data_IF_029889235670
#
_entry.id   IF_029889235670
#
_cell.length_a   1.000
_cell.length_b   1.000
_cell.length_c   1.000
_cell.angle_alpha   90.00
_cell.angle_beta   90.00
_cell.angle_gamma   90.00
#
_symmetry.space_group_name_H-M   'P 1'
#
loop_
_entity.id
_entity.type
_entity.pdbx_description
1 polymer ?
#
# COMPACT_ATOMS: atom_id res chain seq x y z
N UNK A 1 21.18 -16.11 -12.63
CA UNK A 1 22.01 -15.20 -12.87
C UNK A 1 22.34 -14.14 -13.64
N UNK A 2 21.50 -12.51 -13.17
CA UNK A 2 21.49 -11.77 -14.40
C UNK A 2 23.01 -11.11 -14.10
N UNK A 3 23.73 -11.27 -15.42
CA UNK A 3 25.14 -10.61 -15.33
C UNK A 3 25.00 -8.76 -14.92
N UNK A 4 25.73 -8.40 -13.57
CA UNK A 4 26.07 -7.33 -13.60
C UNK A 4 26.25 -6.42 -14.48
N UNK A 5 25.99 -5.61 -15.38
CA UNK A 5 27.22 -4.66 -16.21
C UNK A 5 26.78 -3.52 -15.72
N UNK A 6 27.63 -3.13 -14.85
CA UNK A 6 27.99 -2.33 -13.74
C UNK A 6 29.68 -2.00 -13.44
N UNK A 7 31.07 -1.23 -13.66
CA UNK A 7 32.09 -1.27 -13.50
C UNK A 7 32.33 -1.29 -12.15
N UNK A 8 31.05 -0.58 -10.89
CA UNK A 8 30.55 -0.34 -9.67
C UNK A 8 30.07 -1.03 -9.37
N UNK A 9 29.89 -2.28 -8.15
CA UNK A 9 29.54 -3.07 -7.55
C UNK A 9 28.91 -2.71 -5.72
N UNK A 10 27.73 -2.27 -5.81
CA UNK A 10 27.42 -1.40 -4.70
C UNK A 10 26.70 -3.00 -3.83
N UNK A 11 27.71 -3.17 -2.60
CA UNK A 11 27.80 -3.94 -1.98
C UNK A 11 26.56 -4.85 -1.31
N UNK A 12 25.05 -4.06 -1.55
CA UNK A 12 23.80 -4.52 -0.59
C UNK A 12 22.65 -3.94 -1.75
N UNK A 13 22.89 -4.44 -3.22
CA UNK A 13 21.83 -4.41 -3.70
C UNK A 13 21.06 -5.51 -3.92
N UNK A 14 19.38 -5.90 -3.46
CA UNK A 14 18.89 -6.46 -3.36
C UNK A 14 18.22 -6.60 -4.98
N UNK A 15 18.02 -8.21 -5.26
CA UNK A 15 17.86 -8.36 -6.29
C UNK A 15 16.17 -8.28 -6.86
N UNK A 16 16.09 -7.74 -7.56
CA UNK A 16 15.05 -7.54 -8.31
C UNK A 16 14.54 -8.10 -9.40
N UNK A 17 13.33 -8.61 -9.22
CA UNK A 17 12.61 -9.49 -10.85
C UNK A 17 12.46 -8.57 -11.90
N UNK A 18 13.58 -8.14 -12.47
CA UNK A 18 13.30 -6.53 -14.01
C UNK A 18 12.70 -7.79 -15.10
N UNK A 19 12.28 -8.88 -15.07
CA UNK A 19 12.10 -9.27 -16.56
C UNK A 19 10.59 -8.95 -17.12
N UNK A 20 9.34 -8.38 -15.68
CA UNK A 20 8.41 -8.00 -16.52
C UNK A 20 7.77 -7.05 -15.68
N UNK A 21 7.30 -5.79 -16.29
CA UNK A 21 6.76 -4.53 -15.36
C UNK A 21 5.89 -5.43 -13.85
N UNK A 22 5.13 -5.76 -13.81
CA UNK A 22 4.17 -6.73 -13.36
C UNK A 22 5.03 -7.37 -12.00
N UNK A 23 5.91 -8.58 -12.09
CA UNK A 23 6.39 -9.15 -11.91
C UNK A 23 7.68 -7.98 -11.26
N UNK A 24 8.21 -7.07 -11.39
CA UNK A 24 9.20 -5.69 -11.01
C UNK A 24 8.34 -5.29 -9.74
N UNK A 25 7.22 -4.96 -10.06
CA UNK A 25 5.95 -4.13 -8.53
C UNK A 25 6.53 -5.56 -7.40
N UNK A 26 5.60 -6.99 -7.97
CA UNK A 26 5.31 -7.75 -7.54
C UNK A 26 6.66 -7.63 -6.39
N UNK A 27 7.77 -7.23 -6.86
CA UNK A 27 9.24 -7.74 -6.21
C UNK A 27 9.40 -6.62 -4.99
N UNK A 28 9.06 -5.64 -5.59
CA UNK A 28 9.18 -4.62 -4.88
C UNK A 28 7.98 -4.40 -3.25
N UNK A 29 6.76 -5.13 -3.38
CA UNK A 29 5.86 -4.70 -2.57
C UNK A 29 5.89 -6.14 -1.76
N UNK A 30 6.55 -7.33 -2.49
CA UNK A 30 6.60 -8.89 -1.79
C UNK A 30 8.33 -8.74 -0.86
N UNK A 31 8.92 -7.63 -0.85
CA UNK A 31 9.82 -7.17 0.19
C UNK A 31 9.47 -7.01 1.13
N UNK A 32 7.90 -6.18 1.25
CA UNK A 32 7.47 -5.76 2.83
C UNK A 32 6.08 -6.44 3.03
N UNK A 33 5.89 -8.01 2.81
CA UNK A 33 5.32 -8.73 3.13
C UNK A 33 4.42 -8.63 4.08
N UNK A 34 4.83 -8.64 5.51
CA UNK A 34 4.27 -8.49 6.57
C UNK A 34 3.43 -7.32 6.29
N UNK A 35 3.69 -5.84 5.99
CA UNK A 35 3.03 -4.58 5.78
C UNK A 35 1.56 -4.80 4.70
N UNK A 36 1.75 -5.76 3.73
CA UNK A 36 1.10 -6.20 3.12
C UNK A 36 -0.14 -6.89 3.31
N UNK A 37 0.48 -8.02 4.06
CA UNK A 37 -0.85 -9.06 4.48
C UNK A 37 -1.51 -8.08 5.50
N UNK A 38 -0.75 -7.65 6.47
CA UNK A 38 -1.43 -6.70 7.46
C UNK A 38 -2.79 -6.16 6.94
N UNK A 39 -2.40 -5.11 6.37
CA UNK A 39 -2.75 -4.21 5.33
C UNK A 39 -4.27 -5.01 4.55
N UNK A 40 -4.09 -6.33 4.09
CA UNK A 40 -4.80 -7.02 3.51
C UNK A 40 -6.00 -7.14 4.36
N UNK A 41 -5.15 -7.64 5.36
CA UNK A 41 -6.15 -8.12 6.86
C UNK A 41 -7.01 -6.92 7.25
N UNK A 42 -6.80 -6.05 7.67
CA UNK A 42 -7.69 -4.99 8.17
C UNK A 42 -8.55 -4.28 6.92
N UNK A 43 -7.75 -4.08 5.66
CA UNK A 43 -9.22 -3.93 4.59
C UNK A 43 -10.47 -5.01 4.44
N UNK A 44 -9.76 -5.95 4.91
CA UNK A 44 -11.44 -7.44 4.49
C UNK A 44 -11.75 -7.14 6.54
N UNK A 45 -11.02 -6.97 7.57
CA UNK A 45 -11.75 -6.41 8.44
C UNK A 45 -12.64 -5.77 8.73
N UNK A 46 -12.22 -3.99 8.24
CA UNK A 46 -13.05 -3.08 7.65
C UNK A 46 -14.28 -3.30 6.74
N UNK A 47 -14.23 -4.05 5.57
CA UNK A 47 -15.20 -4.27 4.86
C UNK A 47 -16.34 -5.56 5.50
N UNK A 48 -16.12 -6.40 6.26
CA UNK A 48 -16.83 -7.16 6.62
C UNK A 48 -17.66 -6.45 8.06
N UNK A 49 -16.57 -5.69 8.94
CA UNK A 49 -17.25 -4.75 10.04
C UNK A 49 -18.58 -4.25 9.21
N UNK A 50 -18.09 -3.38 8.04
CA UNK A 50 -18.83 -2.32 7.40
C UNK A 50 -20.52 -2.68 6.25
N UNK A 51 -20.25 -4.30 6.23
CA UNK A 51 -21.15 -4.50 5.99
C UNK A 51 -22.15 -5.34 6.79
N UNK A 52 -21.55 -5.48 8.04
CA UNK A 52 -22.15 -6.17 9.20
C UNK A 52 -22.91 -5.06 10.16
N UNK A 53 -22.18 -3.23 9.88
CA UNK A 53 -23.32 -2.34 10.51
C UNK A 53 -24.65 -2.01 9.75
N UNK A 54 -24.61 -2.41 8.63
CA UNK A 54 -25.74 -2.45 7.76
C UNK A 54 -26.80 -3.01 8.36
N UNK A 55 -26.90 -4.34 8.74
CA UNK A 55 -27.39 -5.48 9.36
C UNK A 55 -28.23 -4.92 10.58
N UNK A 56 -27.09 -4.16 11.78
CA UNK A 56 -27.66 -3.57 13.05
C UNK A 56 -28.46 -2.07 12.62
N UNK A 57 -28.12 -1.82 11.81
CA UNK A 57 -28.58 -0.30 11.47
C UNK A 57 -30.03 -0.90 11.28
N UNK A 58 -30.85 -1.75 10.46
CA UNK A 58 -32.18 -2.50 9.78
C UNK A 58 -32.22 -2.96 11.28
N UNK A 59 -31.77 -3.55 12.29
CA UNK A 59 -32.06 -4.30 13.58
C UNK A 59 -32.77 -3.17 14.38
N UNK A 60 -31.97 -2.35 14.24
CA UNK A 60 -32.15 -0.32 15.33
C UNK A 60 -33.49 0.10 14.60
N UNK A 61 -33.92 0.00 13.15
CA UNK A 61 -34.78 0.42 13.07
C UNK A 61 -36.16 -0.20 13.38
N UNK A 62 -36.32 -1.84 13.49
CA UNK A 62 -37.10 -2.65 13.81
C UNK A 62 -37.06 -2.57 15.41
N UNK A 63 -36.13 -2.21 15.83
CA UNK A 63 -36.63 -1.72 17.81
C UNK A 63 -37.46 -0.72 17.95
N UNK A 64 -37.00 0.46 16.98
CA UNK A 64 -37.75 1.51 17.07
C UNK A 64 -39.40 1.36 16.63
N UNK A 65 -39.64 0.52 16.07
CA UNK A 65 -41.05 -0.11 15.66
C UNK A 65 -41.54 -1.05 16.40
N UNK A 66 -41.22 -1.71 16.61
CA UNK A 66 -41.68 -2.77 17.85
C UNK A 66 -40.70 -3.08 18.68
N UNK A 67 -40.58 -2.44 19.87
CA UNK A 67 -39.62 -2.66 20.78
C UNK A 67 -39.92 -3.96 21.63
N UNK A 68 -38.76 -4.17 21.76
CA UNK A 68 -38.41 -5.85 22.49
C UNK A 68 -38.24 -5.62 23.93
N UNK A 69 -37.38 -4.34 24.24
CA UNK A 69 -37.05 -4.55 25.13
C UNK A 69 -35.98 -2.37 25.96
N UNK A 70 -36.67 -2.16 27.03
CA UNK A 70 -36.64 -0.79 27.80
C UNK A 70 -35.14 -0.57 27.24
N UNK A 71 -34.05 -1.42 27.16
CA UNK A 71 -32.67 -0.89 26.62
C UNK A 71 -32.27 -1.62 25.39
N UNK A 72 -33.34 -2.15 24.35
CA UNK A 72 -32.87 -2.55 23.22
C UNK A 72 -31.84 -1.47 22.45
N UNK A 73 -33.00 -0.51 22.40
CA UNK A 73 -32.14 -0.04 21.23
C UNK A 73 -30.70 0.95 21.72
N UNK A 74 -30.47 1.00 23.04
CA UNK A 74 -29.15 1.22 23.76
C UNK A 74 -28.14 0.55 23.64
N UNK A 75 -28.70 -0.98 23.77
CA UNK A 75 -27.65 -2.10 23.41
C UNK A 75 -27.15 -1.53 21.85
N UNK A 76 -28.36 -1.96 20.59
CA UNK A 76 -27.72 -1.66 19.82
C UNK A 76 -26.86 -0.83 18.97
N UNK A 77 -27.18 0.60 19.70
CA UNK A 77 -26.69 1.81 19.59
C UNK A 77 -24.71 2.20 19.58
N UNK A 78 -25.04 1.28 20.74
CA UNK A 78 -23.48 0.84 21.54
C UNK A 78 -22.46 -0.13 20.42
N UNK A 79 -23.26 -1.29 20.03
CA UNK A 79 -22.50 -2.16 18.95
C UNK A 79 -22.76 -1.83 17.76
N UNK A 80 -23.32 -0.85 17.48
CA UNK A 80 -22.95 0.14 16.14
C UNK A 80 -21.72 0.81 16.30
N UNK A 81 -21.79 1.72 17.06
CA UNK A 81 -21.06 2.70 17.20
C UNK A 81 -19.12 1.63 17.49
N UNK A 82 -19.21 0.89 18.21
CA UNK A 82 -18.33 -0.17 18.11
C UNK A 82 -17.85 -0.22 16.84
N UNK A 83 -19.17 -1.06 16.40
CA UNK A 83 -18.59 -1.78 14.46
C UNK A 83 -17.83 -0.43 14.22
N UNK A 84 -18.52 0.59 13.71
CA UNK A 84 -18.20 1.69 13.22
C UNK A 84 -16.76 2.29 13.51
N UNK A 85 -16.42 2.11 14.62
CA UNK A 85 -14.89 2.73 15.16
C UNK A 85 -13.84 1.60 14.97
N UNK A 86 -14.17 -0.12 14.67
CA UNK A 86 -13.28 -0.93 14.66
C UNK A 86 -13.15 -0.56 12.88
N UNK A 87 -14.38 -0.66 12.16
CA UNK A 87 -14.01 0.19 10.50
C UNK A 87 -12.74 1.30 10.46
N UNK A 88 -13.31 2.53 10.78
CA UNK A 88 -12.71 3.57 10.97
C UNK A 88 -11.08 3.13 11.39
N UNK A 89 -11.07 2.53 12.89
CA UNK A 89 -9.30 2.67 12.67
C UNK A 89 -8.71 1.30 11.87
N UNK A 90 -9.42 0.56 11.82
CA UNK A 90 -8.78 -0.48 10.48
C UNK A 90 -8.70 0.21 8.94
N UNK A 91 -9.73 1.05 8.09
CA UNK A 91 -9.24 1.86 7.69
C UNK A 91 -8.38 2.94 7.80
N UNK A 92 -7.85 3.62 8.53
CA UNK A 92 -6.98 4.40 9.13
C UNK A 92 -5.61 3.68 8.66
N UNK A 93 -5.68 2.64 10.05
CA UNK A 93 -4.13 1.63 9.81
C UNK A 93 -3.54 1.29 8.38
N UNK A 94 -4.84 0.71 7.79
CA UNK A 94 -4.71 0.00 6.13
C UNK A 94 -4.32 1.29 5.46
N UNK A 95 -4.89 2.67 5.47
CA UNK A 95 -4.23 3.58 4.48
C UNK A 95 -2.72 4.03 5.30
N UNK A 96 -2.27 3.75 6.37
CA UNK A 96 -0.93 4.35 6.91
C UNK A 96 -0.13 3.11 6.36
N UNK A 97 -0.53 1.96 6.23
CA UNK A 97 0.28 1.00 5.85
C UNK A 97 0.60 1.15 4.34
N UNK A 98 -0.48 1.00 3.34
CA UNK A 98 -0.50 1.10 2.22
C UNK A 98 0.42 2.01 1.83
N UNK A 99 0.30 3.25 2.25
CA UNK A 99 1.01 4.55 2.01
C UNK A 99 2.70 4.62 2.01
N UNK A 100 3.07 3.57 3.22
CA UNK A 100 4.22 2.68 3.68
C UNK A 100 4.80 2.12 2.77
N UNK A 101 4.09 1.84 2.18
CA UNK A 101 4.63 0.03 1.12
C UNK A 101 4.86 1.37 -0.15
N UNK A 102 4.39 1.84 -0.32
CA UNK A 102 4.01 2.97 -1.64
C UNK A 102 5.73 3.90 -1.15
N UNK A 103 5.81 4.71 0.00
CA UNK A 103 6.69 5.62 0.01
C UNK A 103 8.11 4.96 0.13
N UNK A 104 8.13 3.45 0.58
CA UNK A 104 9.47 2.26 0.57
C UNK A 104 9.28 1.88 -0.94
N UNK A 105 8.17 1.29 -1.56
CA UNK A 105 8.46 0.93 -3.35
C UNK A 105 9.59 2.11 -3.93
N UNK A 106 9.01 3.60 -3.75
CA UNK A 106 9.35 4.86 -4.32
C UNK A 106 11.15 5.03 -4.24
N UNK A 107 11.13 5.06 -3.13
CA UNK A 107 12.72 4.74 -2.57
C UNK A 107 13.41 4.04 -3.27
N UNK A 108 12.97 2.33 -3.25
CA UNK A 108 13.81 1.53 -3.57
C UNK A 108 14.09 1.66 -5.09
N UNK A 109 13.04 2.20 -6.13
CA UNK A 109 13.32 2.47 -7.04
C UNK A 109 14.00 3.65 -7.74
N UNK A 110 13.83 4.99 -6.76
CA UNK A 110 14.89 5.42 -7.40
C UNK A 110 16.34 5.53 -6.78
N UNK A 111 16.97 4.34 -5.86
CA UNK A 111 17.98 3.86 -5.97
C UNK A 111 18.60 3.15 -7.11
N UNK A 112 17.51 2.44 -7.81
CA UNK A 112 18.06 1.66 -8.36
C UNK A 112 18.01 2.26 -9.46
N UNK A 113 17.15 3.45 -10.09
CA UNK A 113 17.10 4.12 -11.13
C UNK A 113 19.02 4.72 -10.97
N UNK A 114 18.86 5.38 -9.82
CA UNK A 114 20.33 6.33 -9.35
C UNK A 114 21.90 5.25 -9.69
N UNK A 115 21.82 3.90 -9.22
CA UNK A 115 22.59 3.07 -9.52
C UNK A 115 23.00 3.08 -11.13
N UNK A 116 21.37 2.37 -12.00
CA UNK A 116 22.08 2.43 -12.88
C UNK A 116 22.38 3.43 -14.39
N UNK A 117 22.02 4.34 -13.64
CA UNK A 117 22.62 6.16 -14.52
C UNK A 117 23.29 6.26 -14.41
N UNK A 118 24.81 5.70 -12.79
CA UNK A 118 25.72 5.86 -12.70
C UNK A 118 26.82 4.79 -13.17
N UNK A 119 26.22 3.92 -13.88
CA UNK A 119 26.58 2.34 -14.28
C UNK A 119 26.58 2.39 -16.26
N UNK A 120 26.44 4.09 -16.27
CA UNK A 120 25.68 4.14 -18.47
C UNK A 120 26.95 4.89 -18.88
N UNK A 121 27.33 4.63 -19.98
CA UNK A 121 28.57 5.16 -20.81
C UNK A 121 28.81 6.78 -20.86
N UNK A 122 29.55 7.74 -20.91
CA UNK A 122 29.75 8.67 -20.78
C UNK A 122 28.92 9.54 -22.13
N UNK A 123 28.87 8.77 -23.25
CA UNK A 123 28.51 9.36 -24.12
C UNK A 123 26.66 9.68 -24.05
N UNK A 124 25.97 8.33 -23.42
CA UNK A 124 25.33 8.78 -22.88
C UNK A 124 24.33 9.96 -21.90
N UNK A 125 25.43 10.04 -21.14
CA UNK A 125 25.71 11.07 -20.45
C UNK A 125 25.72 12.44 -21.17
N UNK A 126 26.38 12.47 -22.18
CA UNK A 126 26.64 13.67 -23.23
C UNK A 126 25.40 14.16 -24.02
N UNK A 127 24.49 13.29 -24.49
CA UNK A 127 22.85 13.34 -25.13
C UNK A 127 22.33 13.61 -24.43
N UNK A 128 22.10 13.12 -23.00
CA UNK A 128 20.35 13.35 -21.75
C UNK A 128 21.45 13.63 -20.58
N UNK A 129 20.74 14.88 -20.27
CA UNK A 129 20.43 15.99 -18.98
C UNK A 129 19.88 14.32 -17.86
N UNK A 130 20.42 14.08 -17.06
CA UNK A 130 20.64 13.12 -16.29
C UNK A 130 19.08 13.82 -15.19
N UNK A 131 19.36 15.07 -14.63
CA UNK A 131 18.42 15.58 -14.11
C UNK A 131 16.77 15.47 -14.01
N UNK A 132 16.65 15.92 -16.11
CA UNK A 132 15.60 15.82 -16.49
C UNK A 132 15.17 14.24 -16.49
N UNK A 133 16.18 13.13 -16.57
CA UNK A 133 15.31 11.65 -16.28
C UNK A 133 14.94 11.50 -14.86
N UNK A 134 15.92 11.80 -14.07
CA UNK A 134 15.25 11.60 -12.39
C UNK A 134 13.95 12.60 -11.99
N UNK A 135 13.79 13.27 -12.93
CA UNK A 135 12.49 13.98 -12.83
C UNK A 135 11.32 13.25 -13.06
N UNK A 136 10.78 13.09 -14.36
CA UNK A 136 10.26 12.17 -15.00
C UNK A 136 10.14 11.03 -14.47
N UNK A 137 11.11 10.54 -13.88
CA UNK A 137 11.26 8.68 -12.90
C UNK A 137 10.45 9.44 -11.70
N UNK A 138 10.92 10.14 -11.27
CA UNK A 138 10.32 10.65 -10.03
C UNK A 138 8.47 10.99 -10.61
N UNK A 139 8.57 11.39 -11.37
CA UNK A 139 7.05 11.96 -11.37
C UNK A 139 6.45 10.68 -11.85
N UNK A 140 6.59 9.20 -12.26
CA UNK A 140 6.59 8.26 -12.95
C UNK A 140 6.20 7.37 -11.68
N UNK A 141 6.61 7.32 -10.86
CA UNK A 141 7.18 6.82 -9.74
C UNK A 141 6.07 7.01 -8.90
N UNK A 142 5.55 8.69 -8.48
CA UNK A 142 4.06 9.36 -7.97
C UNK A 142 3.24 8.32 -8.42
N UNK A 143 2.79 8.26 -9.86
CA UNK A 143 1.84 7.79 -10.63
C UNK A 143 1.27 5.82 -10.33
N UNK A 144 2.50 5.20 -9.91
CA UNK A 144 2.09 3.93 -9.68
C UNK A 144 1.63 3.20 -8.75
#
# INVERSE_FOLDING_TARGET
>A
MVAQRSEFTVSDTYPYNRSNPIRWIFSHVLRYKLFFFLTVGLYFTSWIANAYSRILIGDAAGEIIAPTAADGLLKISLVVLFVLLLTSISDLIGSLLIETIAQRMTRDSREELYISLLGKSQTFHDRQRVGDIMARATDDMNQM
#
